data_IF_817350443568
#
_entry.id   IF_817350443568
#
_cell.length_a   1.000
_cell.length_b   1.000
_cell.length_c   1.000
_cell.angle_alpha   90.00
_cell.angle_beta   90.00
_cell.angle_gamma   90.00
#
_symmetry.space_group_name_H-M   'P 1'
#
loop_
_entity.id
_entity.type
_entity.pdbx_description
1 polymer ?
#
# COMPACT_ATOMS: atom_id res chain seq x y z
N UNK A 1 8.73 -0.82 -2.58
CA UNK A 1 8.47 0.56 -1.98
C UNK A 1 8.64 1.64 -3.53
N UNK A 2 7.36 1.81 -4.16
CA UNK A 2 7.47 2.50 -4.96
C UNK A 2 7.37 4.30 -4.88
N UNK A 3 7.79 4.73 -5.73
CA UNK A 3 8.02 6.30 -5.56
C UNK A 3 6.32 6.76 -6.15
N UNK A 4 6.01 8.13 -4.90
CA UNK A 4 4.65 8.57 -4.79
C UNK A 4 3.23 8.11 -5.59
N UNK A 5 2.48 7.28 -4.56
CA UNK A 5 1.88 6.31 -4.72
C UNK A 5 0.13 6.10 -6.24
N UNK A 6 -0.06 7.29 -6.53
CA UNK A 6 -0.47 7.34 -7.37
C UNK A 6 -0.07 7.20 -9.13
N UNK A 7 0.66 8.23 -9.15
CA UNK A 7 1.39 8.21 -10.47
C UNK A 7 1.94 7.06 -11.06
N UNK A 8 2.69 6.24 -10.70
CA UNK A 8 3.10 4.82 -11.01
C UNK A 8 1.86 4.24 -11.89
N UNK A 9 0.42 4.04 -11.07
CA UNK A 9 -0.42 3.33 -11.76
C UNK A 9 -1.08 4.54 -12.61
N UNK A 10 -1.40 5.74 -12.83
CA UNK A 10 -1.46 6.33 -13.65
C UNK A 10 -0.67 6.62 -14.81
N UNK A 11 0.81 6.38 -14.69
CA UNK A 11 1.48 6.07 -15.74
C UNK A 11 1.55 4.69 -16.44
N UNK A 12 1.27 3.70 -15.71
CA UNK A 12 0.72 2.49 -15.90
C UNK A 12 -0.58 2.52 -17.71
N UNK A 13 -1.67 3.20 -16.54
CA UNK A 13 -2.76 3.36 -17.45
C UNK A 13 -2.64 4.24 -18.54
N UNK A 14 -1.88 5.63 -18.37
CA UNK A 14 -1.42 6.60 -19.13
C UNK A 14 -1.03 5.52 -20.39
N UNK A 15 0.02 4.95 -20.56
CA UNK A 15 1.24 4.20 -21.22
C UNK A 15 0.36 3.42 -22.47
N UNK A 16 -1.11 2.52 -21.12
CA UNK A 16 -2.01 1.74 -21.98
C UNK A 16 -2.86 2.57 -23.71
N UNK A 17 -3.18 3.71 -23.00
CA UNK A 17 -3.75 4.48 -23.51
C UNK A 17 -3.17 5.00 -24.93
N UNK A 18 -1.79 5.61 -24.56
CA UNK A 18 -1.09 5.64 -25.44
C UNK A 18 -0.15 5.40 -26.19
N UNK A 19 -0.01 3.65 -25.84
CA UNK A 19 0.19 2.32 -26.47
C UNK A 19 -0.84 1.97 -27.47
N UNK A 20 -1.58 1.94 -27.21
CA UNK A 20 -3.06 2.01 -28.20
C UNK A 20 -3.25 3.16 -29.37
N UNK A 21 -2.69 4.11 -28.94
CA UNK A 21 -2.26 5.35 -29.63
C UNK A 21 -1.15 4.90 -30.83
N UNK A 22 -0.15 4.46 -30.24
CA UNK A 22 1.22 4.32 -30.61
C UNK A 22 1.11 2.93 -31.90
N UNK A 23 0.53 2.03 -31.19
CA UNK A 23 0.42 0.59 -31.97
C UNK A 23 -0.68 0.73 -33.01
N UNK A 24 -1.56 2.02 -33.23
CA UNK A 24 -1.82 2.32 -34.53
C UNK A 24 -1.23 3.36 -35.70
N UNK A 25 0.15 3.76 -34.99
CA UNK A 25 1.32 4.66 -35.92
C UNK A 25 2.66 4.13 -35.84
N UNK A 26 2.40 2.59 -35.75
CA UNK A 26 3.85 1.68 -35.78
C UNK A 26 5.05 1.50 -35.14
N UNK A 27 4.37 1.31 -33.97
CA UNK A 27 5.37 1.13 -32.82
C UNK A 27 5.53 -0.43 -32.07
N UNK A 28 6.36 -1.56 -32.14
CA UNK A 28 5.67 -2.62 -31.49
C UNK A 28 6.29 -2.12 -30.31
N UNK A 29 5.00 -2.56 -29.27
CA UNK A 29 5.31 -2.69 -27.81
C UNK A 29 6.13 -3.73 -27.46
N UNK A 30 6.53 -3.65 -26.66
CA UNK A 30 7.92 -4.77 -25.75
C UNK A 30 6.09 -5.62 -24.92
N UNK A 31 6.74 -6.98 -25.60
CA UNK A 31 5.65 -8.02 -25.00
C UNK A 31 5.38 -7.83 -23.14
N UNK A 32 6.25 -8.07 -22.76
CA UNK A 32 6.66 -7.41 -21.15
C UNK A 32 5.66 -6.33 -20.30
N UNK A 33 5.15 -5.25 -21.37
CA UNK A 33 4.31 -4.03 -20.93
C UNK A 33 2.67 -4.11 -20.91
N UNK A 34 2.46 -4.87 -22.11
CA UNK A 34 1.50 -5.48 -22.58
C UNK A 34 0.70 -6.63 -21.47
N UNK A 35 1.35 -8.02 -21.01
CA UNK A 35 1.01 -8.31 -20.06
C UNK A 35 1.43 -7.77 -18.63
N UNK A 36 1.94 -6.95 -18.45
CA UNK A 36 1.76 -6.56 -16.97
C UNK A 36 0.26 -5.80 -16.58
N UNK A 37 -0.04 -4.94 -17.27
CA UNK A 37 -1.68 -4.74 -16.78
C UNK A 37 -2.73 -6.48 -16.37
N UNK A 38 -2.77 -6.81 -17.62
CA UNK A 38 -3.56 -8.27 -16.92
C UNK A 38 -3.19 -9.14 -15.65
N UNK A 39 -1.84 -9.04 -15.56
CA UNK A 39 -1.21 -9.83 -14.96
C UNK A 39 -1.31 -9.03 -13.15
N UNK A 40 -1.55 -7.95 -13.10
CA UNK A 40 -1.56 -7.07 -12.12
C UNK A 40 -3.00 -7.26 -11.81
N UNK A 41 -4.35 -7.34 -12.46
CA UNK A 41 -6.08 -7.56 -12.11
C UNK A 41 -5.98 -8.91 -11.96
N UNK A 42 -5.06 -9.98 -12.74
CA UNK A 42 -5.17 -11.14 -12.21
C UNK A 42 -5.17 -11.41 -10.80
N UNK A 43 -6.05 -11.89 -9.22
CA UNK A 43 -6.06 -12.03 -8.49
C UNK A 43 -5.54 -13.64 -8.11
N UNK A 44 -5.08 -13.89 -8.72
CA UNK A 44 -4.64 -15.52 -8.85
C UNK A 44 -2.78 -15.38 -8.93
N UNK A 45 -2.61 -14.33 -9.67
CA UNK A 45 -1.25 -14.32 -10.13
C UNK A 45 -0.37 -13.01 -9.49
N UNK A 46 -1.41 -11.71 -8.67
CA UNK A 46 -0.77 -10.90 -7.79
C UNK A 46 -1.76 -10.46 -7.06
N UNK A 47 -1.10 -10.43 -5.48
CA UNK A 47 -1.20 -9.64 -4.61
C UNK A 47 -1.17 -8.43 -4.04
N UNK A 48 -2.12 -7.31 -3.97
CA UNK A 48 -1.64 -5.93 -3.73
C UNK A 48 -2.17 -5.96 -1.84
N UNK A 49 -0.51 -5.63 -1.52
CA UNK A 49 -1.30 -5.15 -0.43
C UNK A 49 -0.94 -3.27 0.02
N UNK A 50 -1.77 -2.88 0.35
CA UNK A 50 -1.31 -1.38 1.03
C UNK A 50 -1.02 -1.43 2.41
N UNK A 51 0.30 -0.44 2.18
CA UNK A 51 1.45 -0.24 2.99
C UNK A 51 1.18 1.41 3.77
N UNK A 52 0.58 1.52 4.66
CA UNK A 52 0.58 3.09 5.08
C UNK A 52 1.12 2.75 6.57
N UNK A 53 1.24 4.53 7.40
CA UNK A 53 1.24 4.87 8.45
C UNK A 53 0.27 5.32 9.04
N UNK A 54 0.08 4.95 10.24
CA UNK A 54 -1.43 5.62 11.13
C UNK A 54 -1.14 7.27 11.68
N UNK A 55 -0.71 7.74 10.41
CA UNK A 55 -0.87 9.24 10.28
C UNK A 55 -1.70 9.90 9.01
N UNK A 56 -2.40 11.02 9.22
CA UNK A 56 -3.04 11.97 8.40
C UNK A 56 -2.64 11.77 6.71
N UNK A 57 -1.19 11.94 6.42
CA UNK A 57 -0.98 12.27 5.10
C UNK A 57 -0.75 11.27 4.49
N UNK A 58 -0.16 10.14 4.83
CA UNK A 58 -0.03 8.19 4.56
C UNK A 58 -1.27 8.31 4.40
N UNK A 59 -2.24 7.82 5.35
CA UNK A 59 -3.83 7.32 5.23
C UNK A 59 -4.68 8.13 4.29
N UNK A 60 -4.32 9.48 4.04
CA UNK A 60 -4.96 9.81 3.19
C UNK A 60 -4.50 9.39 1.14
N UNK A 61 -3.30 9.44 1.34
CA UNK A 61 -2.41 8.44 0.38
C UNK A 61 -3.12 7.21 -0.16
N UNK A 62 -2.49 6.63 0.90
CA UNK A 62 -3.28 5.48 0.36
C UNK A 62 -4.76 4.97 0.46
N UNK A 63 -5.86 5.90 0.79
CA UNK A 63 -7.06 6.04 0.40
C UNK A 63 -7.24 6.22 -1.12
N UNK A 64 -6.72 7.55 -1.64
CA UNK A 64 -6.20 8.04 -2.66
C UNK A 64 -6.02 6.79 -4.02
N UNK A 65 -4.80 5.73 -3.36
CA UNK A 65 -4.07 4.81 -4.07
C UNK A 65 -5.36 3.99 -4.20
N UNK A 66 -6.28 3.32 -3.35
CA UNK A 66 -6.87 2.31 -3.12
C UNK A 66 -8.18 2.61 -4.14
N UNK A 67 -8.76 4.06 -3.82
CA UNK A 67 -9.37 4.20 -5.26
C UNK A 67 -9.07 4.16 -6.93
N UNK A 68 -7.75 4.59 -6.70
CA UNK A 68 -6.85 4.61 -8.27
C UNK A 68 -7.19 2.77 -8.45
N UNK A 69 -6.35 2.48 -7.68
CA UNK A 69 -6.77 0.77 -8.01
C UNK A 69 -8.04 0.16 -8.17
N UNK A 70 -9.17 0.33 -7.33
CA UNK A 70 -10.55 -0.36 -8.00
C UNK A 70 -10.65 0.89 -9.21
N UNK A 71 -10.41 1.94 -9.69
CA UNK A 71 -10.66 2.39 -10.84
C UNK A 71 -9.97 1.62 -11.80
N UNK A 72 -8.82 1.00 -11.80
CA UNK A 72 -8.25 0.14 -12.74
C UNK A 72 -8.51 -1.17 -12.40
N UNK A 73 -9.23 -1.36 -11.63
CA UNK A 73 -9.70 -2.75 -11.58
C UNK A 73 -8.78 -4.02 -11.21
N UNK A 74 -8.10 -3.41 -10.26
CA UNK A 74 -6.77 -3.83 -9.34
C UNK A 74 -7.44 -4.16 -8.01
N UNK A 75 -7.59 -5.46 -7.54
CA UNK A 75 -7.83 -6.08 -6.29
C UNK A 75 -6.45 -5.78 -5.38
N UNK A 76 -7.20 -5.00 -3.84
CA UNK A 76 -6.38 -4.90 -3.30
C UNK A 76 -6.76 -5.09 -1.86
N UNK A 77 -6.49 -6.13 -1.65
CA UNK A 77 -7.77 -6.67 -0.37
C UNK A 77 -7.14 -6.30 1.08
N UNK A 78 -5.90 -6.43 1.61
CA UNK A 78 -4.76 -6.32 2.44
C UNK A 78 -4.40 -5.06 2.68
N UNK A 79 -4.19 -4.72 3.92
CA UNK A 79 -3.91 -3.76 4.37
C UNK A 79 -3.10 -3.91 5.75
N UNK A 80 -1.74 -2.73 5.48
CA UNK A 80 -0.69 -3.13 6.56
C UNK A 80 -0.76 -1.58 7.42
N UNK A 81 -0.60 -1.04 8.85
CA UNK A 81 -0.01 -0.41 9.27
C UNK A 81 0.98 -0.50 10.00
N UNK A 82 2.12 -0.01 9.31
CA UNK A 82 3.18 -0.10 9.57
C UNK A 82 3.67 0.59 10.97
N UNK A 83 5.01 0.74 11.84
CA UNK A 83 5.65 1.43 12.77
C UNK A 83 4.79 2.12 13.59
N UNK A 84 3.53 1.43 14.21
CA UNK A 84 2.72 2.01 15.06
C UNK A 84 3.01 2.21 16.33
N UNK A 85 3.10 3.56 17.45
CA UNK A 85 3.48 3.45 18.03
C UNK A 85 1.91 3.12 19.16
N UNK A 86 0.72 3.00 18.95
CA UNK A 86 -0.28 2.66 19.81
C UNK A 86 0.18 0.97 19.67
N UNK A 87 0.45 0.57 19.44
CA UNK A 87 0.55 -0.93 19.63
C UNK A 87 1.93 -1.57 20.21
N UNK A 88 2.28 -0.41 20.59
CA UNK A 88 3.57 -0.66 22.33
C UNK A 88 3.09 -0.32 23.24
N UNK A 89 3.37 -0.95 24.37
CA UNK A 89 3.55 -0.56 25.80
C UNK A 89 4.19 0.52 25.82
N UNK A 90 4.18 1.39 25.08
CA UNK A 90 5.69 3.01 25.65
C UNK A 90 5.19 3.53 26.98
N UNK A 91 5.68 3.58 27.80
CA UNK A 91 5.66 4.45 29.09
C UNK A 91 6.05 6.07 29.12
N UNK A 92 6.81 6.20 27.86
CA UNK A 92 6.91 7.87 27.65
C UNK A 92 6.05 8.64 27.48
N UNK A 93 5.65 9.43 28.19
CA UNK A 93 4.62 10.45 27.86
C UNK A 93 4.58 11.22 26.66
N UNK A 94 5.46 11.44 25.80
CA UNK A 94 5.70 12.06 24.51
C UNK A 94 5.29 10.86 23.11
N UNK A 95 5.76 9.47 23.38
CA UNK A 95 4.99 8.34 22.55
C UNK A 95 3.68 7.83 22.80
N UNK A 96 3.25 8.19 24.39
CA UNK A 96 1.83 8.18 24.82
C UNK A 96 1.12 9.03 23.61
N UNK A 97 1.30 10.20 23.98
CA UNK A 97 0.90 11.10 22.87
C UNK A 97 0.50 11.21 21.48
N UNK A 98 1.48 10.80 21.02
CA UNK A 98 1.80 10.05 20.18
C UNK A 98 1.26 9.16 19.38
N UNK A 99 0.82 8.58 20.07
CA UNK A 99 0.11 6.81 19.90
C UNK A 99 -1.12 6.90 20.04
N UNK A 100 -1.62 7.52 20.67
CA UNK A 100 -3.02 9.28 20.69
C UNK A 100 -3.87 8.86 19.92
N UNK A 101 -2.75 9.72 19.45
CA UNK A 101 -3.53 10.31 17.77
C UNK A 101 -3.34 9.32 16.65
N UNK A 102 -2.58 8.00 16.87
CA UNK A 102 -2.85 7.09 15.94
C UNK A 102 -4.10 6.67 15.99
N UNK A 103 -4.50 5.97 16.91
CA UNK A 103 -5.78 4.94 16.85
C UNK A 103 -6.87 5.85 15.96
N UNK A 104 -7.05 7.42 15.58
CA UNK A 104 -8.26 7.70 14.57
C UNK A 104 -7.85 7.40 13.41
N UNK A 105 -6.77 7.17 13.07
CA UNK A 105 -6.21 6.75 11.54
C UNK A 105 -6.43 5.27 11.46
N UNK A 106 -5.83 4.38 12.48
CA UNK A 106 -6.11 3.04 12.51
C UNK A 106 -7.44 2.77 12.47
N UNK A 107 -8.47 3.48 13.16
CA UNK A 107 -9.80 3.60 13.05
C UNK A 107 -10.48 4.06 11.46
N UNK A 108 -9.95 4.63 10.90
CA UNK A 108 -10.17 5.41 9.62
C UNK A 108 -9.85 3.82 8.69
N UNK A 109 -8.40 3.39 8.46
CA UNK A 109 -8.01 2.12 7.75
C UNK A 109 -8.82 1.36 8.36
N UNK A 110 -9.44 0.87 9.02
CA UNK A 110 -10.56 -0.49 9.42
C UNK A 110 -11.41 -0.25 8.82
N UNK A 111 -12.54 1.23 8.61
CA UNK A 111 -13.19 1.34 8.15
C UNK A 111 -12.85 1.48 6.48
N UNK A 112 -12.06 1.42 6.10
CA UNK A 112 -11.81 1.66 4.44
C UNK A 112 -11.27 0.47 4.23
N UNK A 113 -10.51 -0.59 4.86
CA UNK A 113 -10.50 -1.55 4.63
C UNK A 113 -11.23 -2.97 4.75
N UNK A 114 -12.21 -2.99 5.44
CA UNK A 114 -13.39 -3.13 6.11
C UNK A 114 -13.12 -4.50 6.94
N UNK A 115 -11.91 -4.06 7.67
CA UNK A 115 -11.56 -4.45 8.92
C UNK A 115 -10.46 -5.79 8.61
N UNK A 116 -10.19 -5.72 7.08
CA UNK A 116 -8.94 -6.53 6.23
C UNK A 116 -7.68 -5.63 6.61
N UNK A 117 -7.11 -5.26 7.73
CA UNK A 117 -5.98 -4.63 7.80
C UNK A 117 -4.83 -5.55 8.70
N UNK A 118 -3.82 -5.50 9.28
CA UNK A 118 -3.02 -5.48 10.64
C UNK A 118 -2.00 -4.64 10.51
N UNK A 119 -1.59 -4.81 12.27
CA UNK A 119 -0.48 -3.55 13.17
C UNK A 119 0.45 -3.59 13.02
N UNK A 120 1.38 -3.39 12.79
CA UNK A 120 2.72 -3.92 12.94
C UNK A 120 3.80 -3.19 13.65
N UNK A 121 3.72 -3.03 15.20
CA UNK A 121 4.29 -2.51 16.08
C UNK A 121 5.94 -1.86 15.64
N UNK A 122 5.91 -0.40 16.76
CA UNK A 122 7.28 0.48 16.21
C UNK A 122 8.20 -0.61 16.72
N UNK A 123 9.33 -0.79 15.96
CA UNK A 123 10.92 -1.07 17.03
C UNK A 123 11.62 -0.24 16.88
N UNK A 124 12.74 -0.02 17.87
CA UNK A 124 13.90 0.10 18.26
C UNK A 124 15.03 0.32 17.61
N UNK A 125 14.73 -1.07 17.11
CA UNK A 125 16.10 -1.17 16.43
C UNK A 125 15.62 -1.06 15.01
N UNK A 126 16.65 -1.75 14.52
CA UNK A 126 16.24 -1.89 12.65
C UNK A 126 16.13 -3.37 12.25
N UNK A 127 15.18 -4.21 11.77
CA UNK A 127 15.13 -5.50 11.47
C UNK A 127 15.50 -5.63 10.51
N UNK A 128 16.67 -6.87 10.45
CA UNK A 128 17.21 -7.29 9.39
C UNK A 128 16.88 -8.90 9.24
N UNK A 129 16.81 -9.24 8.45
CA UNK A 129 17.08 -10.73 8.01
C UNK A 129 16.36 -11.76 8.76
N UNK A 130 17.14 -12.86 9.34
CA UNK A 130 16.40 -13.87 10.36
C UNK A 130 15.59 -13.05 12.11
N UNK A 131 15.85 -12.04 12.10
CA UNK A 131 14.81 -11.09 12.72
C UNK A 131 12.93 -10.67 12.67
N UNK A 132 13.13 -10.26 11.04
CA UNK A 132 11.82 -10.09 10.66
C UNK A 132 11.02 -11.36 10.81
N UNK A 133 11.52 -12.40 11.07
CA UNK A 133 10.19 -13.24 11.45
C UNK A 133 9.97 -13.22 12.72
N UNK A 134 10.02 -12.62 13.41
CA UNK A 134 9.89 -12.15 15.17
C UNK A 134 8.81 -11.33 15.13
N UNK A 135 8.54 -10.64 14.07
CA UNK A 135 7.29 -9.39 14.17
C UNK A 135 5.98 -10.47 13.81
N UNK A 136 6.07 -11.46 13.42
CA UNK A 136 5.01 -12.43 13.37
C UNK A 136 4.31 -13.46 14.21
N UNK A 137 5.35 -13.95 15.45
CA UNK A 137 5.20 -14.72 16.33
C UNK A 137 4.91 -14.13 17.97
N UNK A 138 4.34 -13.21 17.52
CA UNK A 138 4.11 -12.11 18.75
C UNK A 138 2.03 -12.46 19.36
#
# INVERSE_FOLDING_TARGET
DTAPTGHTLLLLDATQSYHKEVARSQGEIPAAVEKLLPHLRDPQYTDVVIVTLAEMTPVHEASRLAEDLDRAGILHKWWVINSSLAATNTTNKLLKARAQNEVRWINQVAKISQDNFVVIKWHPEEIKGATLSNLFTE
#
